data_IF_967628397983
#
_entry.id   IF_967628397983
#
_cell.length_a   1.000
_cell.length_b   1.000
_cell.length_c   1.000
_cell.angle_alpha   90.00
_cell.angle_beta   90.00
_cell.angle_gamma   90.00
#
_symmetry.space_group_name_H-M   'P 1'
#
loop_
_entity.id
_entity.type
_entity.pdbx_description
1 polymer ?
#
# COMPACT_ATOMS: atom_id res chain seq x y z
N UNK A 1 11.44 5.79 -1.90
CA UNK A 1 10.21 4.43 -2.40
C UNK A 1 9.50 3.71 -1.06
N UNK A 2 10.04 4.02 0.37
CA UNK A 2 9.43 3.50 1.37
C UNK A 2 8.81 4.73 1.73
N UNK A 3 9.06 6.00 1.80
CA UNK A 3 8.30 7.19 2.18
C UNK A 3 7.01 7.57 1.82
N UNK A 4 7.48 6.81 0.50
CA UNK A 4 6.09 7.21 -0.67
C UNK A 4 5.19 6.25 -0.52
N UNK A 5 5.39 5.24 -0.22
CA UNK A 5 4.83 3.62 -0.08
C UNK A 5 3.71 4.04 1.29
N UNK A 6 4.26 4.99 2.22
CA UNK A 6 3.87 5.23 3.35
C UNK A 6 3.14 6.16 3.41
N UNK A 7 2.99 7.19 2.76
CA UNK A 7 2.14 8.41 2.36
C UNK A 7 1.34 7.98 1.41
N UNK A 8 1.15 6.96 0.50
CA UNK A 8 0.02 6.84 -0.07
C UNK A 8 -0.93 6.17 0.74
N UNK A 9 -0.23 5.19 1.29
CA UNK A 9 -0.87 4.36 2.68
C UNK A 9 -2.34 5.15 3.75
N UNK A 10 -1.13 5.77 3.91
CA UNK A 10 -1.39 7.05 5.14
C UNK A 10 -2.24 7.58 4.34
N UNK A 11 -2.64 8.41 3.76
CA UNK A 11 -3.19 8.82 2.92
C UNK A 11 -4.51 8.24 2.28
N UNK A 12 -4.49 7.32 1.89
CA UNK A 12 -5.96 6.18 2.39
C UNK A 12 -6.77 5.85 3.15
N UNK A 13 -5.63 5.49 4.22
CA UNK A 13 -6.38 5.13 5.49
C UNK A 13 -7.14 5.98 6.17
N UNK A 14 -6.05 7.82 6.18
CA UNK A 14 -7.12 9.12 6.41
C UNK A 14 -8.23 9.62 5.83
N UNK A 15 -8.17 8.74 4.41
CA UNK A 15 -9.75 8.96 3.86
C UNK A 15 -9.23 10.65 2.98
N UNK A 16 -7.81 10.95 2.77
CA UNK A 16 -7.25 11.59 1.96
C UNK A 16 -7.60 11.31 0.66
N UNK A 17 -7.03 12.77 -0.46
CA UNK A 17 -6.94 12.33 -1.60
C UNK A 17 -5.19 11.74 -1.86
N UNK A 18 -5.57 10.58 -2.09
CA UNK A 18 -4.39 9.59 -2.71
C UNK A 18 -3.63 10.56 -4.04
N UNK A 19 -2.48 10.98 -3.79
CA UNK A 19 -1.71 11.76 -5.36
C UNK A 19 -1.16 10.67 -5.99
N UNK A 20 -1.95 10.21 -6.94
CA UNK A 20 -0.76 9.04 -8.29
C UNK A 20 0.07 9.37 -8.93
N UNK A 21 1.29 9.11 -8.49
CA UNK A 21 2.69 9.37 -9.06
C UNK A 21 2.15 8.91 -10.62
N UNK A 22 3.05 9.42 -11.37
CA UNK A 22 2.94 9.51 -13.05
C UNK A 22 3.66 8.02 -13.28
N UNK A 23 2.56 7.50 -14.65
CA UNK A 23 3.36 6.38 -15.29
C UNK A 23 2.30 4.88 -14.47
N UNK A 24 1.39 5.71 -13.08
CA UNK A 24 -0.03 4.61 -12.60
C UNK A 24 -0.95 5.05 -13.25
N UNK A 25 -2.39 4.34 -13.33
CA UNK A 25 -3.37 4.46 -13.22
C UNK A 25 -4.12 5.00 -12.33
N UNK A 26 -5.06 6.37 -12.64
CA UNK A 26 -6.40 6.68 -11.58
C UNK A 26 -6.61 6.11 -10.70
N UNK A 27 -6.51 6.09 -9.55
CA UNK A 27 -7.69 5.11 -9.16
C UNK A 27 -9.60 5.94 -9.21
N UNK A 28 -10.23 4.56 -9.45
CA UNK A 28 -11.28 4.96 -10.33
C UNK A 28 -12.23 3.79 -8.92
N UNK A 29 -13.72 3.21 -9.57
CA UNK A 29 -14.68 2.70 -9.35
C UNK A 29 -13.69 0.91 -9.55
N UNK A 30 -13.43 0.92 -10.69
CA UNK A 30 -12.81 -0.53 -11.29
C UNK A 30 -11.45 -0.49 -11.04
N UNK A 31 -10.69 0.18 -10.89
CA UNK A 31 -9.43 0.49 -10.34
C UNK A 31 -9.09 1.52 -9.25
N UNK A 32 -9.58 0.19 -8.20
CA UNK A 32 -9.51 0.96 -6.80
C UNK A 32 -8.09 0.78 -6.04
N UNK A 33 -7.98 1.24 -5.05
CA UNK A 33 -6.64 1.53 -4.57
C UNK A 33 -5.45 0.40 -4.23
N UNK A 34 -6.15 -0.81 -3.69
CA UNK A 34 -5.60 -2.25 -3.82
C UNK A 34 -5.28 -2.46 -4.74
N UNK A 35 -5.07 -2.63 -6.40
CA UNK A 35 -5.07 -2.96 -7.82
C UNK A 35 -3.74 -1.68 -8.07
N UNK A 36 -4.10 -0.25 -7.57
CA UNK A 36 -3.05 0.70 -7.92
C UNK A 36 -1.54 0.18 -6.31
N UNK A 37 -2.62 -0.27 -5.50
CA UNK A 37 -0.63 -1.11 -4.18
C UNK A 37 -0.22 -1.93 -5.19
N UNK A 38 -1.37 -2.81 -5.67
CA UNK A 38 -0.71 -3.98 -6.27
C UNK A 38 0.51 -3.61 -6.91
N UNK A 39 0.19 -2.75 -8.25
CA UNK A 39 0.79 -2.37 -9.23
C UNK A 39 1.98 -1.77 -8.68
N UNK A 40 2.01 -0.43 -7.99
CA UNK A 40 3.09 0.43 -7.11
C UNK A 40 4.00 -0.93 -6.48
N UNK A 41 3.86 -1.53 -6.03
CA UNK A 41 4.55 -2.57 -5.10
C UNK A 41 5.20 -3.34 -6.41
N UNK A 42 4.84 -4.13 -6.79
CA UNK A 42 5.49 -4.92 -7.94
C UNK A 42 6.35 -4.31 -8.76
N UNK A 43 6.04 -2.70 -9.69
CA UNK A 43 7.19 -2.48 -9.86
C UNK A 43 8.09 -1.70 -9.21
N UNK A 44 7.95 -1.58 -8.08
CA UNK A 44 9.15 -0.74 -6.98
C UNK A 44 9.76 -1.50 -5.83
N UNK A 45 9.29 -2.79 -5.78
CA UNK A 45 9.73 -3.90 -5.19
C UNK A 45 11.21 -3.78 -4.54
N UNK A 46 11.92 -4.01 -5.56
CA UNK A 46 13.15 -3.90 -5.22
C UNK A 46 13.86 -2.78 -4.33
N UNK A 47 13.36 -1.69 -4.61
CA UNK A 47 13.35 -0.33 -4.03
C UNK A 47 12.88 0.03 -2.63
N UNK A 48 11.94 -0.77 -2.24
CA UNK A 48 10.97 -0.66 -0.85
C UNK A 48 11.45 -2.21 0.05
N UNK A 49 11.95 -3.01 -0.49
CA UNK A 49 12.10 -4.46 0.10
C UNK A 49 12.94 -4.15 0.72
N UNK A 50 13.60 -4.18 2.07
CA UNK A 50 15.12 -4.12 2.30
C UNK A 50 14.83 -4.89 3.24
N UNK A 51 16.19 -5.42 3.99
CA UNK A 51 16.20 -6.26 5.08
C UNK A 51 15.19 -5.51 6.19
N UNK A 52 14.59 -4.99 6.56
CA UNK A 52 14.59 -4.14 7.44
C UNK A 52 12.65 -4.26 7.40
N UNK A 53 12.06 -4.63 6.01
CA UNK A 53 10.77 -3.65 5.46
C UNK A 53 10.10 -5.53 4.43
N UNK A 54 11.02 -6.47 4.55
CA UNK A 54 10.54 -7.24 3.49
C UNK A 54 9.81 -7.84 3.92
N UNK A 55 9.36 -8.14 5.67
CA UNK A 55 8.15 -8.89 5.73
C UNK A 55 7.18 -8.45 6.07
N UNK A 56 6.68 -6.96 6.04
CA UNK A 56 5.55 -6.53 5.55
C UNK A 56 5.63 -5.90 3.86
N UNK A 57 6.63 -5.66 3.20
CA UNK A 57 6.48 -5.32 1.62
C UNK A 57 6.43 -6.82 1.32
N UNK A 58 6.49 -8.01 1.64
CA UNK A 58 6.56 -8.98 0.63
C UNK A 58 4.82 -9.61 1.13
N UNK A 59 4.22 -9.15 2.61
CA UNK A 59 2.73 -9.49 2.17
C UNK A 59 1.92 -8.21 1.75
N UNK A 60 2.09 -7.38 1.49
CA UNK A 60 1.61 -6.69 0.50
C UNK A 60 0.70 -6.61 -0.61
N UNK A 61 1.24 -6.98 -1.06
CA UNK A 61 0.82 -7.71 -2.68
C UNK A 61 -0.48 -9.05 -2.48
N UNK A 62 -0.30 -9.61 -0.98
CA UNK A 62 -1.08 -10.72 -0.58
C UNK A 62 -2.47 -10.19 -0.37
N UNK A 63 -2.63 -9.28 0.79
CA UNK A 63 -3.68 -7.98 1.07
C UNK A 63 -4.11 -8.07 -0.45
N UNK A 64 -3.59 -7.33 -1.19
CA UNK A 64 -4.27 -6.65 -2.28
C UNK A 64 -4.92 -7.77 -3.35
N UNK A 65 -4.42 -8.96 -3.46
CA UNK A 65 -4.75 -9.96 -3.91
C UNK A 65 -6.27 -10.51 -3.76
N UNK A 66 -6.78 -9.81 -2.51
CA UNK A 66 -7.55 -10.72 -1.84
C UNK A 66 -8.90 -10.22 -1.95
N UNK A 67 -9.34 -8.59 -2.94
CA UNK A 67 -9.64 -7.64 -3.44
C UNK A 67 -10.70 -8.59 -4.57
N UNK A 68 -10.61 -9.42 -4.96
CA UNK A 68 -11.55 -9.80 -5.96
C UNK A 68 -12.66 -10.77 -5.35
N UNK A 69 -13.91 -10.73 -5.54
CA UNK A 69 -14.72 -9.57 -5.91
C UNK A 69 -15.12 -8.36 -4.65
N UNK A 70 -14.73 -8.46 -3.91
CA UNK A 70 -15.14 -7.67 -2.75
C UNK A 70 -15.15 -6.20 -2.44
N UNK A 71 -16.07 -5.40 -2.64
CA UNK A 71 -16.34 -3.78 -2.60
C UNK A 71 -16.28 -3.49 -0.89
N UNK A 72 -16.28 -4.46 0.06
CA UNK A 72 -16.03 -4.16 1.25
C UNK A 72 -14.68 -4.57 1.43
N UNK A 73 -13.93 -3.39 1.61
CA UNK A 73 -12.42 -3.51 2.24
C UNK A 73 -11.95 -3.18 3.72
N UNK A 74 -13.16 -2.95 4.35
CA UNK A 74 -13.28 -2.82 5.76
C UNK A 74 -12.15 -3.62 6.35
N UNK A 75 -11.84 -5.04 6.55
CA UNK A 75 -11.18 -5.86 7.11
C UNK A 75 -9.98 -5.53 6.43
N UNK A 76 -9.56 -5.31 5.29
CA UNK A 76 -8.44 -4.96 4.54
C UNK A 76 -7.94 -3.90 5.28
N UNK A 77 -8.38 -2.45 5.57
CA UNK A 77 -8.28 -1.40 5.42
C UNK A 77 -7.55 -1.46 7.11
N UNK A 78 -7.91 -2.68 7.81
CA UNK A 78 -7.45 -2.93 9.35
C UNK A 78 -5.92 -3.33 9.16
N UNK A 79 -6.38 -4.64 8.75
CA UNK A 79 -4.95 -5.35 7.77
C UNK A 79 -3.80 -4.11 7.56
N UNK A 80 -4.27 -3.18 6.51
CA UNK A 80 -3.16 -2.74 6.41
C UNK A 80 -2.61 -1.42 7.12
N UNK A 81 -3.78 -0.75 8.14
CA UNK A 81 -3.12 -0.18 9.29
C UNK A 81 -2.05 -0.80 9.99
N UNK A 82 -2.82 -2.29 10.54
CA UNK A 82 -1.42 -2.58 11.37
C UNK A 82 -0.14 -2.60 10.41
N UNK A 83 -0.24 -3.14 8.76
CA UNK A 83 1.48 -2.90 7.96
C UNK A 83 2.09 -1.84 8.44
N UNK A 84 0.88 -0.48 8.06
CA UNK A 84 1.53 0.68 8.25
C UNK A 84 2.40 1.36 9.38
N UNK A 85 1.49 0.81 10.49
CA UNK A 85 2.01 0.79 11.90
C UNK A 85 2.97 0.03 11.93
N UNK A 86 3.34 -1.04 11.83
CA UNK A 86 4.88 -1.66 11.81
C UNK A 86 5.96 -1.06 11.09
N UNK A 87 5.28 -0.52 9.78
CA UNK A 87 6.69 0.12 8.92
C UNK A 87 7.00 0.96 9.08
N UNK A 88 5.91 2.11 10.41
CA UNK A 88 6.36 3.02 10.71
C UNK A 88 7.30 3.35 11.57
N UNK A 89 7.46 2.49 12.57
CA UNK A 89 8.08 1.69 14.08
C UNK A 89 9.55 1.24 13.34
N UNK A 90 9.51 0.66 12.48
CA UNK A 90 10.67 0.15 11.66
C UNK A 90 11.60 1.40 11.20
N UNK A 91 10.67 2.19 10.14
CA UNK A 91 11.42 3.90 9.79
C UNK A 91 10.70 4.67 10.88
N UNK A 92 11.17 5.32 11.73
CA UNK A 92 11.04 6.18 13.03
C UNK A 92 12.36 7.54 12.33
N UNK A 93 13.07 7.09 11.68
CA UNK A 93 14.36 8.29 11.32
C UNK A 93 13.89 8.75 9.44
N UNK A 94 12.12 8.86 9.01
CA UNK A 94 11.69 8.98 7.78
C UNK A 94 11.31 10.21 8.15
#
# INVERSE_FOLDING_TARGET
MIKELMNLIKSYLDGDTVTIPEGYQNITREYNFYHFLEDYLFDNWEDIATDETYDIVDELPELCAETEPYTDTTDMDIRLREYYDRLKEITPFI
#
